data_IF_732504367665
#
_entry.id   IF_732504367665
#
_cell.length_a   1.000
_cell.length_b   1.000
_cell.length_c   1.000
_cell.angle_alpha   90.00
_cell.angle_beta   90.00
_cell.angle_gamma   90.00
#
_symmetry.space_group_name_H-M   'P 1'
#
loop_
_entity.id
_entity.type
_entity.pdbx_description
1 polymer ?
#
# COMPACT_ATOMS: atom_id res chain seq x y z
N UNK A 1 -16.58 -6.17 -19.75
CA UNK A 1 -15.44 -7.30 -19.15
C UNK A 1 -14.77 -6.47 -17.69
N UNK A 2 -15.21 -7.30 -16.84
CA UNK A 2 -14.60 -6.21 -15.53
C UNK A 2 -13.24 -6.43 -15.17
N UNK A 3 -12.57 -4.88 -15.02
CA UNK A 3 -11.07 -5.15 -15.20
C UNK A 3 -10.30 -6.06 -14.23
N UNK A 4 -9.23 -6.59 -14.42
CA UNK A 4 -8.80 -7.06 -12.83
C UNK A 4 -7.74 -6.20 -12.41
N UNK A 5 -7.58 -4.74 -12.75
CA UNK A 5 -7.61 -3.60 -12.43
C UNK A 5 -8.55 -3.52 -10.86
N UNK A 6 -8.12 -2.81 -10.39
CA UNK A 6 -9.09 -2.70 -8.81
C UNK A 6 -8.88 -1.11 -8.88
N UNK A 7 -10.33 -0.63 -9.03
CA UNK A 7 -10.17 1.41 -8.90
C UNK A 7 -10.14 1.64 -7.81
N UNK A 8 -9.95 1.62 -6.50
CA UNK A 8 -9.51 1.58 -5.51
C UNK A 8 -8.20 1.03 -4.70
N UNK A 9 -7.41 0.35 -5.34
CA UNK A 9 -6.08 -0.13 -4.95
C UNK A 9 -4.78 0.58 -5.68
N UNK A 10 -4.20 0.41 -4.42
CA UNK A 10 -2.66 1.21 -4.69
C UNK A 10 -2.64 2.68 -5.66
N UNK A 11 -3.54 3.44 -5.33
CA UNK A 11 -3.75 4.63 -5.74
C UNK A 11 -2.78 5.58 -5.15
N UNK A 12 -2.37 6.95 -5.50
CA UNK A 12 -1.66 7.81 -5.52
C UNK A 12 -2.06 9.04 -5.10
N UNK A 13 -1.29 8.89 -3.62
CA UNK A 13 -1.48 10.24 -2.58
C UNK A 13 -1.31 11.49 -3.28
N UNK A 14 -2.32 12.76 -3.26
CA UNK A 14 -1.63 13.96 -3.31
C UNK A 14 -1.58 14.50 -2.26
N UNK A 15 -0.23 14.77 -1.47
CA UNK A 15 0.00 15.48 -0.15
C UNK A 15 0.61 16.82 -0.14
N UNK A 16 -0.54 17.46 -1.48
CA UNK A 16 -0.14 18.77 -1.81
C UNK A 16 -1.36 19.82 -1.07
N UNK A 17 -0.87 20.83 -0.31
CA UNK A 17 -2.18 21.78 0.45
C UNK A 17 -2.98 22.45 -0.89
N UNK A 18 -3.76 21.85 -1.12
CA UNK A 18 -4.26 22.25 -2.47
C UNK A 18 -5.84 23.26 -1.37
N UNK A 19 -6.80 23.99 -2.19
CA UNK A 19 -8.02 24.89 -1.48
C UNK A 19 -8.57 24.16 -1.12
N UNK A 20 -8.67 22.56 -1.10
CA UNK A 20 -9.55 21.58 -0.55
C UNK A 20 -8.81 20.98 0.56
N UNK A 21 -7.41 21.41 1.03
CA UNK A 21 -6.87 21.35 2.22
C UNK A 21 -6.95 21.28 3.13
N UNK A 22 -7.82 22.57 3.67
CA UNK A 22 -8.44 23.60 4.73
C UNK A 22 -8.82 22.84 5.93
N UNK A 23 -8.37 22.42 7.05
CA UNK A 23 -8.11 21.44 8.25
C UNK A 23 -7.23 20.40 7.84
N UNK A 24 -6.61 19.98 6.83
CA UNK A 24 -5.76 19.24 7.01
C UNK A 24 -4.13 19.11 6.90
N UNK A 25 -3.96 20.25 6.89
CA UNK A 25 -2.35 20.67 6.40
C UNK A 25 -1.17 19.76 7.78
N UNK A 26 -1.78 19.69 8.60
CA UNK A 26 -1.03 18.82 9.58
C UNK A 26 -0.96 17.44 9.46
N UNK A 27 -1.59 17.10 8.68
CA UNK A 27 -1.48 15.14 8.59
C UNK A 27 -0.84 15.14 7.09
N UNK A 28 -0.82 16.30 6.03
CA UNK A 28 -0.28 16.61 5.17
C UNK A 28 0.98 16.63 5.16
N UNK A 29 1.17 17.26 6.06
CA UNK A 29 2.81 17.68 7.02
C UNK A 29 3.21 16.58 7.17
N UNK A 30 2.35 15.99 8.15
CA UNK A 30 2.98 14.21 8.39
C UNK A 30 3.13 13.28 7.73
N UNK A 31 2.26 12.88 6.98
CA UNK A 31 2.47 12.31 5.77
C UNK A 31 3.97 12.62 4.34
N UNK A 32 3.81 13.77 4.14
CA UNK A 32 4.73 14.21 3.34
C UNK A 32 6.04 13.91 4.16
N UNK A 33 6.17 14.10 5.45
CA UNK A 33 7.82 14.02 6.09
C UNK A 33 7.84 12.76 6.58
N UNK A 34 6.53 11.99 6.32
CA UNK A 34 7.04 10.10 6.84
C UNK A 34 7.98 9.43 5.83
N UNK A 35 8.55 8.28 6.52
CA UNK A 35 8.90 7.62 5.61
C UNK A 35 8.32 6.59 4.66
N UNK A 36 7.07 6.85 4.58
CA UNK A 36 6.66 6.20 3.58
C UNK A 36 6.23 7.27 2.32
N UNK A 37 6.63 8.37 2.07
CA UNK A 37 6.33 9.42 1.70
C UNK A 37 6.34 8.80 0.07
N UNK A 38 7.38 8.57 -0.73
CA UNK A 38 7.61 7.74 -2.20
C UNK A 38 6.90 6.78 -2.48
N UNK A 39 6.73 5.93 -1.52
CA UNK A 39 5.51 4.66 -1.70
C UNK A 39 3.98 5.01 -1.89
N UNK A 40 3.67 6.48 -1.05
CA UNK A 40 2.58 7.10 -0.86
C UNK A 40 2.05 7.80 -2.75
N UNK A 41 3.01 8.62 -3.00
CA UNK A 41 3.39 9.40 -4.38
C UNK A 41 3.98 9.01 -5.62
N UNK A 42 4.37 7.90 -5.42
CA UNK A 42 5.07 7.38 -6.80
C UNK A 42 4.05 7.46 -7.99
N UNK A 43 4.21 7.89 -9.34
CA UNK A 43 3.59 7.65 -9.86
C UNK A 43 3.97 7.27 -11.21
N UNK A 44 4.34 5.93 -11.75
CA UNK A 44 5.29 5.12 -12.65
C UNK A 44 3.95 5.63 -13.75
N UNK A 45 4.93 5.71 -15.24
CA UNK A 45 3.77 4.84 -16.36
C UNK A 45 3.62 3.58 -16.07
N UNK A 46 2.33 3.09 -15.63
CA UNK A 46 1.76 1.82 -16.13
C UNK A 46 1.44 1.67 -17.01
N UNK A 47 2.47 0.51 -17.38
CA UNK A 47 1.97 -0.56 -18.85
C UNK A 47 0.42 -1.86 -18.92
N UNK A 48 -0.43 -1.72 -19.07
CA UNK A 48 -1.32 -3.04 -18.94
C UNK A 48 -0.79 -4.05 -19.63
N UNK A 49 -0.19 -4.05 -20.76
CA UNK A 49 0.24 -5.18 -20.71
C UNK A 49 1.63 -5.63 -19.89
N UNK A 50 2.05 -4.50 -19.51
CA UNK A 50 3.39 -5.23 -18.20
C UNK A 50 2.78 -6.12 -16.89
N UNK A 51 2.02 -5.49 -16.73
CA UNK A 51 0.74 -5.79 -15.69
C UNK A 51 0.28 -7.08 -15.68
N UNK A 52 -0.27 -7.50 -16.91
CA UNK A 52 -0.84 -8.85 -17.64
C UNK A 52 0.01 -9.63 -17.62
N UNK A 53 1.57 -9.32 -17.84
CA UNK A 53 2.21 -10.25 -18.53
C UNK A 53 3.09 -10.85 -16.98
N UNK A 54 2.91 -10.26 -15.82
CA UNK A 54 3.57 -10.24 -14.58
C UNK A 54 2.72 -11.24 -14.37
N UNK A 55 1.39 -10.35 -13.98
CA UNK A 55 0.34 -11.67 -12.68
C UNK A 55 -0.18 -13.06 -13.61
N UNK A 56 0.19 -12.79 -14.86
CA UNK A 56 -0.68 -14.57 -15.58
C UNK A 56 0.90 -15.51 -15.90
N UNK A 57 1.89 -14.68 -15.37
CA UNK A 57 3.00 -16.41 -14.99
C UNK A 57 3.68 -15.61 -13.84
N UNK A 58 3.00 -15.35 -12.64
CA UNK A 58 3.39 -15.14 -11.49
C UNK A 58 3.92 -16.58 -10.61
N UNK A 59 4.69 -16.58 -10.23
CA UNK A 59 4.71 -18.16 -8.91
C UNK A 59 5.57 -17.39 -8.02
N UNK A 60 4.83 -18.55 -7.18
CA UNK A 60 6.06 -18.47 -5.35
C UNK A 60 6.92 -19.28 -5.57
N UNK A 61 8.05 -19.14 -5.40
CA UNK A 61 9.32 -19.83 -5.38
C UNK A 61 9.50 -19.93 -3.40
N UNK A 62 9.74 -21.19 -2.85
CA UNK A 62 10.07 -21.25 -1.69
C UNK A 62 11.63 -22.29 -1.58
N UNK A 63 12.62 -21.39 -0.80
CA UNK A 63 14.05 -22.70 -1.00
C UNK A 63 14.76 -21.85 0.19
N UNK A 64 14.94 -23.23 0.89
CA UNK A 64 16.15 -22.72 2.42
C UNK A 64 15.64 -21.37 3.15
N UNK A 65 13.83 -21.35 3.12
CA UNK A 65 13.44 -20.30 4.12
C UNK A 65 13.12 -18.87 3.80
N UNK A 66 13.88 -18.88 2.48
CA UNK A 66 13.51 -17.62 1.23
C UNK A 66 12.30 -17.66 0.76
N UNK A 67 11.54 -16.80 0.48
CA UNK A 67 10.13 -16.87 0.10
C UNK A 67 10.85 -15.93 -1.41
N UNK A 68 10.56 -16.12 -2.68
CA UNK A 68 10.27 -15.00 -3.76
C UNK A 68 9.65 -15.44 -4.64
N UNK A 69 8.84 -13.86 -5.11
CA UNK A 69 7.55 -14.57 -6.14
C UNK A 69 8.88 -13.87 -7.73
N UNK A 70 8.11 -15.05 -8.28
CA UNK A 70 9.28 -15.01 -9.60
C UNK A 70 8.30 -14.81 -11.06
N UNK A 71 8.20 -13.93 -11.52
CA UNK A 71 7.84 -13.57 -13.27
C UNK A 71 7.84 -13.48 -14.38
N UNK A 72 7.54 -13.21 -15.59
CA UNK A 72 7.81 -13.40 -16.87
C UNK A 72 7.59 -12.22 -17.63
N UNK A 73 8.20 -10.70 -18.09
CA UNK A 73 7.77 -9.93 -18.77
C UNK A 73 8.81 -9.22 -19.64
N UNK A 74 7.79 -9.72 -20.99
CA UNK A 74 8.88 -9.45 -22.21
C UNK A 74 10.36 -10.50 -22.20
N UNK A 75 9.49 -11.83 -21.68
CA UNK A 75 10.68 -13.28 -21.34
C UNK A 75 11.95 -13.18 -20.77
N UNK A 76 11.90 -11.46 -20.01
CA UNK A 76 12.98 -11.32 -18.92
C UNK A 76 12.30 -11.58 -17.62
N UNK A 77 12.47 -12.38 -16.67
CA UNK A 77 12.69 -13.03 -15.39
C UNK A 77 12.49 -11.80 -14.35
N UNK A 78 11.20 -11.46 -13.75
CA UNK A 78 11.32 -10.45 -12.44
C UNK A 78 11.52 -11.32 -11.41
N UNK A 79 12.02 -10.88 -10.39
CA UNK A 79 12.04 -11.29 -9.00
C UNK A 79 11.83 -10.54 -8.39
N UNK A 80 11.07 -10.40 -7.20
CA UNK A 80 10.45 -9.82 -6.16
C UNK A 80 10.50 -10.56 -4.84
N UNK A 81 11.70 -10.09 -4.20
CA UNK A 81 11.87 -9.94 -2.19
C UNK A 81 11.26 -9.18 -1.95
N UNK A 82 11.45 -9.49 -0.23
CA UNK A 82 10.61 -8.08 0.68
C UNK A 82 11.87 -6.87 0.15
N UNK A 83 13.04 -7.40 0.26
CA UNK A 83 14.63 -6.28 0.37
C UNK A 83 14.04 -5.19 -1.36
N UNK A 84 13.84 -6.34 -2.18
CA UNK A 84 13.23 -5.35 -3.45
C UNK A 84 12.29 -4.18 -3.08
N UNK A 85 11.09 -4.53 -2.61
CA UNK A 85 10.09 -4.18 -2.23
C UNK A 85 10.84 -2.91 -1.22
N UNK A 86 11.23 -3.31 -0.16
CA UNK A 86 12.06 -2.27 0.38
C UNK A 86 12.88 -0.98 0.08
N UNK A 87 13.89 -1.65 -0.77
CA UNK A 87 14.64 -0.80 -2.09
C UNK A 87 13.52 0.22 -2.73
N UNK A 88 12.92 -0.19 -3.62
CA UNK A 88 12.32 0.29 -4.56
C UNK A 88 11.35 0.90 -4.55
N UNK A 89 10.72 0.90 -2.73
CA UNK A 89 9.35 2.02 -2.24
C UNK A 89 10.24 2.79 -0.92
N UNK A 90 11.78 2.35 -1.16
CA UNK A 90 12.45 3.68 -0.14
C UNK A 90 11.65 3.54 1.12
N UNK A 91 11.35 2.38 1.86
CA UNK A 91 10.71 2.23 2.76
C UNK A 91 11.05 2.06 4.28
N UNK A 92 12.86 1.91 4.50
CA UNK A 92 13.64 2.24 5.36
C UNK A 92 13.07 1.55 6.66
N UNK A 93 12.13 0.18 6.73
CA UNK A 93 11.61 -0.20 7.59
C UNK A 93 11.92 -1.64 8.10
N UNK A 94 13.51 -2.01 7.34
CA UNK A 94 13.53 -3.73 7.91
C UNK A 94 13.63 -4.03 9.53
N UNK A 95 13.58 -2.83 10.31
CA UNK A 95 13.65 -3.42 11.69
C UNK A 95 12.06 -2.92 12.03
N UNK A 96 10.89 -2.94 11.07
CA UNK A 96 9.95 -2.79 11.49
C UNK A 96 9.26 -3.49 11.88
N UNK A 97 7.68 -3.58 12.80
CA UNK A 97 7.45 -4.93 13.27
C UNK A 97 5.96 -4.72 12.61
N UNK A 98 5.55 -6.20 11.82
CA UNK A 98 4.48 -6.36 11.03
C UNK A 98 2.96 -6.47 11.56
N UNK A 99 3.00 -6.31 13.08
CA UNK A 99 1.94 -6.40 14.33
C UNK A 99 2.33 -6.43 15.80
N UNK A 100 2.07 -5.21 15.89
CA UNK A 100 1.97 -4.75 17.75
C UNK A 100 0.93 -5.57 18.55
N UNK A 101 1.61 -6.16 19.76
CA UNK A 101 1.06 -6.65 20.46
C UNK A 101 -0.49 -6.27 21.04
N UNK A 102 -1.36 -6.60 21.00
CA UNK A 102 -3.11 -6.38 21.45
C UNK A 102 -3.03 -5.15 22.21
N UNK A 103 -1.94 -5.44 23.57
CA UNK A 103 -2.09 -4.46 24.84
C UNK A 103 -1.72 -2.78 23.93
N UNK A 104 -0.77 -3.07 22.72
CA UNK A 104 -0.03 -1.78 22.16
C UNK A 104 -0.91 -1.15 21.11
N UNK A 105 -1.87 -2.00 20.77
CA UNK A 105 -2.80 -1.80 19.53
C UNK A 105 -3.89 -0.92 20.52
N UNK A 106 -4.52 -1.60 21.55
CA UNK A 106 -5.50 -0.22 22.42
C UNK A 106 -5.18 0.64 23.34
N UNK A 107 -3.73 0.27 23.44
CA UNK A 107 -3.45 1.65 24.25
C UNK A 107 -2.81 2.73 22.79
N UNK A 108 -2.34 2.72 21.89
CA UNK A 108 -2.08 3.45 20.75
C UNK A 108 -3.38 3.68 19.99
N UNK A 109 -4.69 3.11 19.58
CA UNK A 109 -5.66 3.82 19.51
C UNK A 109 -6.17 4.55 20.81
N UNK A 110 -6.60 4.24 21.81
CA UNK A 110 -6.74 5.24 22.91
C UNK A 110 -5.76 6.55 22.50
N UNK A 111 -4.35 6.68 22.78
CA UNK A 111 -3.81 8.04 22.66
C UNK A 111 -3.73 9.06 20.96
N UNK A 112 -4.75 8.21 20.04
CA UNK A 112 -4.84 8.94 19.27
C UNK A 112 -6.38 9.12 18.78
N UNK A 113 -6.81 9.01 20.55
CA UNK A 113 -8.19 9.47 20.25
C UNK A 113 -9.51 8.46 19.94
N UNK A 114 -9.53 7.30 19.67
CA UNK A 114 -10.05 6.40 19.12
C UNK A 114 -11.32 6.28 20.20
N UNK A 115 -13.01 6.69 19.34
CA UNK A 115 -14.04 6.68 20.56
C UNK A 115 -14.39 5.57 20.81
N UNK A 116 -14.02 4.31 19.79
CA UNK A 116 -15.17 3.04 20.80
C UNK A 116 -14.17 2.18 21.18
N UNK A 117 -14.37 1.85 22.61
CA UNK A 117 -14.35 0.82 23.14
C UNK A 117 -14.10 -0.80 22.40
N UNK A 118 -13.39 -1.30 22.22
CA UNK A 118 -13.43 -2.95 21.77
C UNK A 118 -12.58 -3.19 22.08
N UNK A 119 -12.66 -5.10 22.76
CA UNK A 119 -11.64 -6.03 22.76
C UNK A 119 -11.64 -6.79 21.27
N UNK A 120 -12.35 -6.90 20.50
CA UNK A 120 -12.50 -7.21 19.14
C UNK A 120 -11.33 -6.79 17.89
N UNK A 121 -10.45 -6.99 17.40
CA UNK A 121 -8.96 -7.21 16.43
C UNK A 121 -9.59 -6.16 14.93
N UNK A 122 -11.00 -5.64 15.04
CA UNK A 122 -11.68 -5.27 13.77
C UNK A 122 -11.76 -4.05 14.10
N UNK A 123 -11.46 -2.52 13.34
CA UNK A 123 -11.12 -1.24 13.79
C UNK A 123 -11.83 -0.29 12.62
N UNK A 124 -12.56 0.73 12.88
CA UNK A 124 -13.49 1.49 12.28
C UNK A 124 -12.91 2.75 12.14
N UNK A 125 -13.11 3.29 11.14
CA UNK A 125 -12.01 4.59 11.20
C UNK A 125 -12.87 5.31 11.09
N UNK A 126 -14.19 5.38 11.56
CA UNK A 126 -15.80 6.18 11.69
C UNK A 126 -15.42 7.45 12.72
N UNK A 127 -14.51 6.19 13.89
CA UNK A 127 -14.64 6.69 15.33
C UNK A 127 -13.56 7.59 15.44
N UNK A 128 -12.35 7.86 14.93
CA UNK A 128 -11.26 8.81 14.64
C UNK A 128 -11.60 10.38 14.71
N UNK A 129 -11.05 11.51 14.54
CA UNK A 129 -10.85 12.57 14.23
C UNK A 129 -10.79 12.73 12.52
N UNK A 130 -11.28 13.76 12.07
CA UNK A 130 -11.29 13.88 10.46
C UNK A 130 -9.95 13.92 9.55
N UNK A 131 -9.08 14.57 10.62
CA UNK A 131 -7.27 14.40 10.47
C UNK A 131 -6.94 12.52 9.96
N UNK A 132 -7.48 11.80 11.05
CA UNK A 132 -7.09 10.58 11.04
C UNK A 132 -7.74 9.96 10.66
N UNK A 133 -8.99 10.19 9.70
CA UNK A 133 -9.61 9.71 9.03
C UNK A 133 -9.26 9.67 7.55
N UNK A 134 -8.52 10.99 7.15
CA UNK A 134 -7.71 11.30 6.37
C UNK A 134 -6.47 10.17 6.16
N UNK A 135 -5.84 10.10 6.93
CA UNK A 135 -4.33 9.61 6.73
C UNK A 135 -4.90 8.17 6.69
N UNK A 136 -5.99 7.30 7.34
CA UNK A 136 -5.94 6.05 7.23
C UNK A 136 -6.27 5.53 5.76
N UNK A 137 -7.42 6.18 5.60
CA UNK A 137 -7.87 6.58 4.17
C UNK A 137 -6.86 6.59 3.29
N UNK A 138 -5.64 7.41 3.33
CA UNK A 138 -4.43 7.70 2.35
C UNK A 138 -3.72 6.13 2.37
N UNK A 139 -3.12 5.54 3.58
CA UNK A 139 -2.38 4.39 3.68
C UNK A 139 -3.06 3.12 3.02
N UNK A 140 -4.21 3.25 3.05
CA UNK A 140 -5.22 1.98 3.40
C UNK A 140 -5.49 1.93 1.40
N UNK A 141 -6.18 3.11 0.90
CA UNK A 141 -5.58 3.02 -0.73
C UNK A 141 -4.90 2.71 -1.13
N UNK A 142 -3.81 3.27 -0.71
CA UNK A 142 -2.25 2.90 -1.41
C UNK A 142 -1.66 2.28 -1.13
N UNK A 143 -1.12 1.57 0.05
CA UNK A 143 -0.59 0.97 0.28
C UNK A 143 -1.24 -0.79 1.28
N UNK A 144 -2.33 -1.04 1.26
CA UNK A 144 -3.09 -1.75 2.02
C UNK A 144 -3.23 -2.88 0.55
N UNK A 145 -3.33 -3.87 1.21
CA UNK A 145 -3.65 -5.14 0.59
C UNK A 145 -5.26 -5.23 -0.08
N UNK A 146 -6.05 -4.53 0.72
CA UNK A 146 -7.96 -5.13 0.14
C UNK A 146 -8.03 -3.86 -1.20
N UNK A 147 -9.09 -4.67 -1.32
CA UNK A 147 -9.76 -4.36 -2.96
C UNK A 147 -10.76 -3.52 -2.49
N UNK A 148 -11.58 -3.30 -1.50
CA UNK A 148 -12.81 -2.83 -1.10
C UNK A 148 -13.46 -2.57 0.26
N UNK A 149 -12.78 -2.34 1.14
CA UNK A 149 -12.93 -1.68 2.63
C UNK A 149 -13.33 -0.56 3.12
N UNK A 150 -14.03 0.23 2.68
CA UNK A 150 -13.61 1.73 3.17
C UNK A 150 -13.91 2.00 4.60
N UNK A 151 -14.16 0.98 5.20
CA UNK A 151 -14.49 1.35 7.05
C UNK A 151 -13.71 0.62 7.87
N UNK A 152 -13.06 -0.36 7.58
CA UNK A 152 -12.75 -1.74 8.56
C UNK A 152 -11.58 -1.79 8.09
N UNK A 153 -10.59 -1.23 9.12
CA UNK A 153 -9.04 -1.96 8.49
C UNK A 153 -8.55 -3.12 10.11
N UNK A 154 -7.12 -3.68 9.28
CA UNK A 154 -7.01 -5.19 9.95
C UNK A 154 -5.89 -4.57 11.21
N UNK A 155 -6.00 -5.73 12.22
CA UNK A 155 -4.65 -5.24 13.64
C UNK A 155 -3.35 -4.75 12.78
N UNK A 156 -2.87 -5.58 11.37
CA UNK A 156 -1.35 -5.08 11.15
C UNK A 156 -1.83 -3.13 9.83
N UNK A 157 -2.60 -2.96 9.76
CA UNK A 157 -2.63 -1.68 9.72
C UNK A 157 -3.26 -0.71 10.72
N UNK A 158 -3.65 -1.07 11.75
CA UNK A 158 -3.85 -0.48 12.86
C UNK A 158 -2.51 0.00 13.63
N UNK A 159 -1.47 -1.35 13.28
CA UNK A 159 -0.08 -1.44 14.30
C UNK A 159 0.82 -0.36 13.09
N UNK A 160 0.57 -0.69 11.82
CA UNK A 160 1.35 0.21 11.48
C UNK A 160 0.84 1.96 11.07
N UNK A 161 -0.67 2.33 11.62
CA UNK A 161 -0.67 3.57 11.94
C UNK A 161 -0.33 4.43 12.96
N UNK A 162 -0.23 3.08 13.91
CA UNK A 162 0.21 3.19 15.52
C UNK A 162 1.99 3.78 15.69
N UNK A 163 2.60 2.51 14.49
CA UNK A 163 4.10 3.05 14.26
C UNK A 163 4.51 4.17 13.86
N UNK A 164 3.31 4.75 13.02
CA UNK A 164 3.80 5.99 11.78
C UNK A 164 4.03 6.82 13.40
N UNK A 165 2.27 7.04 14.03
CA UNK A 165 2.21 7.97 14.82
C UNK A 165 2.79 8.23 16.06
N UNK A 166 3.68 7.06 16.77
CA UNK A 166 4.49 6.77 17.82
C UNK A 166 6.30 7.25 17.30
N UNK A 167 6.19 7.42 15.80
CA UNK A 167 7.84 7.58 15.94
C UNK A 167 8.72 5.85 15.40
N UNK A 168 7.43 4.70 15.64
CA UNK A 168 8.28 3.55 15.85
C UNK A 168 8.24 3.01 13.93
N UNK A 169 8.88 1.95 13.47
CA UNK A 169 8.88 1.49 11.98
C UNK A 169 7.64 0.50 11.98
N UNK A 170 7.15 0.26 11.30
CA UNK A 170 6.23 -1.08 10.22
C UNK A 170 6.77 -1.73 9.14
N UNK A 171 7.04 -2.52 9.50
CA UNK A 171 7.66 -3.26 7.61
C UNK A 171 6.39 -3.17 6.86
N UNK A 172 6.48 -2.33 6.13
CA UNK A 172 5.08 -2.19 4.77
C UNK A 172 6.19 -3.09 3.45
N UNK A 173 7.29 -3.29 3.58
CA UNK A 173 7.90 -3.75 2.66
C UNK A 173 7.26 -5.50 2.84
N UNK A 174 8.09 -6.42 3.54
CA UNK A 174 7.20 -7.21 4.59
C UNK A 174 5.68 -7.73 4.38
N UNK A 175 4.69 -6.58 4.51
CA UNK A 175 3.31 -6.64 4.53
C UNK A 175 3.10 -6.66 3.36
N UNK A 176 3.54 -5.57 2.32
CA UNK A 176 3.05 -5.49 0.60
C UNK A 176 3.60 -7.12 0.21
N UNK A 177 4.74 -7.33 0.13
CA UNK A 177 5.25 -8.84 0.13
C UNK A 177 4.61 -9.95 -0.08
N UNK A 178 4.35 -9.99 1.58
CA UNK A 178 3.35 -11.20 1.84
C UNK A 178 2.02 -10.86 0.96
N UNK A 179 1.69 -9.90 0.77
CA UNK A 179 0.00 -9.82 0.10
C UNK A 179 0.39 -10.22 -1.26
N UNK A 180 1.63 -9.42 -2.00
CA UNK A 180 1.72 -10.02 -3.38
C UNK A 180 1.32 -11.47 -3.54
N UNK A 181 2.38 -12.56 -2.59
CA UNK A 181 2.18 -13.76 -2.44
C UNK A 181 1.10 -14.23 -2.12
N UNK A 182 0.12 -13.49 -1.29
CA UNK A 182 -1.13 -14.28 -1.03
C UNK A 182 -1.84 -14.21 -2.36
N UNK A 183 -1.67 -13.30 -2.93
CA UNK A 183 -2.43 -12.86 -4.58
C UNK A 183 -2.71 -13.96 -5.03
N UNK A 184 -0.89 -14.37 -5.29
CA UNK A 184 -0.37 -15.33 -6.09
C UNK A 184 -1.60 -16.71 -6.23
N UNK A 185 -1.72 -17.06 -4.62
CA UNK A 185 -2.58 -17.98 -4.57
C UNK A 185 -4.00 -18.07 -3.99
N UNK A 186 -4.62 -16.70 -4.23
CA UNK A 186 -6.30 -16.39 -4.26
C UNK A 186 -6.63 -16.83 -5.36
N UNK A 187 -8.07 -17.16 -4.64
CA UNK A 187 -9.08 -17.92 -5.86
C UNK A 187 -9.85 -16.23 -6.43
N UNK A 188 -9.34 -14.89 -6.00
CA UNK A 188 -9.97 -14.18 -6.39
C UNK A 188 -8.57 -12.54 -6.80
N UNK A 189 -7.77 -13.32 -8.07
CA UNK A 189 -6.97 -12.54 -8.41
C UNK A 189 -7.37 -11.35 -8.73
N UNK A 190 -6.58 -10.21 -8.56
CA UNK A 190 -6.67 -9.20 -9.26
C UNK A 190 -5.08 -8.62 -9.51
N UNK A 191 -5.33 -7.85 -10.87
CA UNK A 191 -3.76 -6.69 -10.78
C UNK A 191 -3.64 -5.76 -9.38
N UNK A 192 -3.02 -6.77 -8.36
CA UNK A 192 -2.44 -5.55 -7.00
C UNK A 192 -1.46 -5.17 -7.31
N UNK A 193 -0.95 -4.45 -6.94
CA UNK A 193 0.23 -3.13 -6.81
C UNK A 193 0.70 -2.65 -8.08
N UNK A 194 -0.28 -2.35 -8.83
CA UNK A 194 0.31 -2.34 -10.31
C UNK A 194 1.45 -1.11 -10.41
N UNK A 195 1.33 0.18 -9.55
CA UNK A 195 2.26 0.66 -9.60
C UNK A 195 3.90 0.35 -9.10
N UNK A 196 3.63 -0.53 -7.77
CA UNK A 196 5.05 -0.86 -7.45
C UNK A 196 5.55 -2.04 -8.14
N UNK A 197 4.94 -2.53 -8.70
CA UNK A 197 5.07 -3.48 -10.04
C UNK A 197 5.61 -2.69 -11.27
N UNK A 198 5.21 -2.06 -11.49
CA UNK A 198 5.55 -1.34 -12.77
C UNK A 198 6.78 -0.45 -12.18
N UNK A 199 7.22 -0.12 -11.53
CA UNK A 199 8.64 0.33 -10.62
C UNK A 199 9.59 -0.98 -10.54
N UNK A 200 9.30 -1.86 -10.38
CA UNK A 200 10.26 -2.94 -10.30
C UNK A 200 10.87 -3.37 -11.55
N UNK A 201 9.79 -3.91 -12.42
CA UNK A 201 9.66 -3.90 -14.08
C UNK A 201 10.55 -2.93 -14.95
N UNK A 202 10.30 -1.41 -14.63
CA UNK A 202 11.57 -0.61 -14.90
C UNK A 202 12.96 -0.69 -14.70
N UNK A 203 13.38 -1.22 -13.38
CA UNK A 203 14.67 -1.67 -12.73
C UNK A 203 14.97 -2.86 -13.72
N UNK A 204 14.49 -3.71 -14.19
CA UNK A 204 14.99 -5.19 -14.77
C UNK A 204 14.87 -4.94 -15.94
N UNK A 205 13.96 -3.81 -16.92
CA UNK A 205 14.01 -4.24 -18.37
C UNK A 205 14.18 -2.46 -18.45
N UNK A 206 15.28 -2.16 -19.54
CA UNK A 206 15.39 -0.98 -19.92
C UNK A 206 14.70 -0.46 -20.63
N UNK A 207 14.13 -1.33 -21.53
CA UNK A 207 13.23 -0.85 -23.06
C UNK A 207 11.37 -1.08 -23.06
N UNK A 208 10.69 0.05 -22.61
CA UNK A 208 9.43 -0.82 -22.58
C UNK A 208 8.53 0.27 -23.57
N UNK A 209 9.16 0.56 -24.48
CA UNK A 209 8.94 1.47 -26.24
C UNK A 209 7.65 0.66 -26.67
N UNK A 210 7.98 -0.66 -26.66
CA UNK A 210 6.74 -1.12 -27.32
C UNK A 210 5.33 -1.04 -26.53
N UNK A 211 5.56 -0.91 -25.39
CA UNK A 211 4.19 -0.72 -24.48
C UNK A 211 3.33 0.43 -24.72
N UNK A 212 2.51 0.16 -25.16
CA UNK A 212 1.74 1.67 -25.44
C UNK A 212 0.59 1.89 -24.89
N UNK A 213 -0.29 0.77 -24.45
CA UNK A 213 -1.34 1.26 -23.68
C UNK A 213 -0.98 1.43 -21.98
N UNK A 214 -1.60 2.07 -21.51
CA UNK A 214 -0.78 2.64 -20.16
C UNK A 214 -2.35 2.65 -19.11
N UNK A 215 -1.93 2.02 -17.58
CA UNK A 215 -3.19 2.38 -16.98
C UNK A 215 -3.00 3.75 -16.12
N UNK A 216 -4.13 4.35 -16.27
CA UNK A 216 -4.17 5.76 -15.25
C UNK A 216 -4.08 5.21 -13.79
N UNK A 217 -3.10 5.49 -12.99
CA UNK A 217 -3.43 4.93 -11.39
C UNK A 217 -4.45 6.61 -11.16
N UNK A 218 -5.52 5.89 -9.92
CA UNK A 218 -6.18 6.72 -9.50
C UNK A 218 -5.79 7.44 -8.40
N UNK A 219 -6.37 8.71 -8.10
CA UNK A 219 -5.71 9.50 -7.46
C UNK A 219 -6.33 9.63 -5.88
N UNK A 220 -5.81 10.13 -4.97
CA UNK A 220 -6.53 10.24 -3.62
C UNK A 220 -6.36 11.70 -3.43
N UNK A 221 -7.89 12.29 -3.22
CA UNK A 221 -7.18 13.48 -2.94
C UNK A 221 -8.32 13.97 -1.87
N UNK A 222 -7.89 15.39 -1.40
CA UNK A 222 -8.56 16.11 -0.19
C UNK A 222 -10.27 15.69 -0.27
N UNK A 223 -10.65 16.00 -1.26
CA UNK A 223 -12.00 15.86 -1.68
C UNK A 223 -12.76 14.72 -1.64
N UNK A 224 -12.01 13.50 -1.65
CA UNK A 224 -12.19 12.09 -1.58
C UNK A 224 -12.90 12.08 -0.14
N UNK A 225 -11.89 12.71 0.75
CA UNK A 225 -11.86 12.16 2.15
C UNK A 225 -12.72 13.46 2.74
N UNK A 226 -13.10 14.22 2.64
CA UNK A 226 -13.61 15.22 2.84
C UNK A 226 -15.52 14.69 3.15
N UNK A 227 -15.82 14.03 2.33
CA UNK A 227 -16.98 13.01 2.03
C UNK A 227 -17.48 12.19 2.60
N UNK A 228 -16.58 11.89 3.88
CA UNK A 228 -16.39 10.18 4.64
C UNK A 228 -16.53 10.16 5.74
#
# INVERSE_FOLDING_TARGET
MTSLFAESHNMVAILEKLDAAEGFEQIIDFLSGSYINHALTVNPHVYISCIKQFWNTAVVKRSCDVTMLQALVDKKRIVITEEVVHEILQLNDAEGVICLPNEEIFAGLARMGYEKPSTKLTFYKAFFSTQWKFSIHTILHSLSAKRTSWNEFSSAMTSALICLSSGQRFNFSKYIFESLVRNVDSSSKFYMYPRFIQLIIQTNIADLSKHTTRYISPVLTQKVSANI
#
